data_IF_227436607232
#
_entry.id   IF_227436607232
#
_cell.length_a   1.000
_cell.length_b   1.000
_cell.length_c   1.000
_cell.angle_alpha   90.00
_cell.angle_beta   90.00
_cell.angle_gamma   90.00
#
_symmetry.space_group_name_H-M   'P 1'
#
loop_
_entity.id
_entity.type
_entity.pdbx_description
1 polymer ?
#
# COMPACT_ATOMS: atom_id res chain seq x y z
N UNK A 1 29.16 -9.67 -3.61
CA UNK A 1 29.72 -8.14 -4.37
C UNK A 1 30.38 -8.58 -5.29
N UNK A 2 31.62 -8.86 -5.60
CA UNK A 2 31.70 -8.95 -7.06
C UNK A 2 30.77 -9.83 -8.22
N UNK A 3 30.01 -10.65 -7.58
CA UNK A 3 28.96 -11.27 -8.51
C UNK A 3 28.29 -10.09 -8.77
N UNK A 4 27.46 -9.44 -8.41
CA UNK A 4 26.30 -8.55 -8.52
C UNK A 4 26.96 -7.32 -9.65
N UNK A 5 28.45 -6.69 -9.16
CA UNK A 5 28.84 -5.77 -9.90
C UNK A 5 28.91 -6.36 -11.22
N UNK A 6 30.00 -7.37 -11.50
CA UNK A 6 29.63 -8.06 -12.92
C UNK A 6 28.56 -8.33 -13.59
N UNK A 7 27.76 -8.81 -12.80
CA UNK A 7 26.68 -8.94 -13.68
C UNK A 7 25.53 -7.79 -14.20
N UNK A 8 25.71 -6.59 -13.24
CA UNK A 8 25.67 -4.87 -13.66
C UNK A 8 26.45 -4.60 -14.84
N UNK A 9 27.57 -5.14 -15.01
CA UNK A 9 28.18 -4.69 -16.28
C UNK A 9 28.21 -5.27 -17.30
N UNK A 10 27.26 -6.30 -17.20
CA UNK A 10 26.92 -7.26 -18.26
C UNK A 10 25.37 -6.37 -18.56
N UNK A 11 24.69 -6.28 -17.89
CA UNK A 11 23.55 -5.62 -18.10
C UNK A 11 23.72 -4.09 -19.37
N UNK A 12 24.53 -3.44 -18.76
CA UNK A 12 25.00 -2.56 -19.72
C UNK A 12 25.71 -2.56 -20.68
N UNK A 13 26.28 -3.30 -21.01
CA UNK A 13 26.89 -4.04 -22.26
C UNK A 13 25.62 -4.91 -23.11
N UNK A 14 25.18 -5.34 -22.72
CA UNK A 14 23.68 -6.25 -23.23
C UNK A 14 22.72 -5.14 -23.74
N UNK A 15 22.76 -4.02 -23.46
CA UNK A 15 22.18 -2.64 -24.05
C UNK A 15 22.44 -1.90 -25.15
N UNK A 16 24.05 -2.18 -24.86
CA UNK A 16 24.27 -1.41 -26.61
C UNK A 16 24.48 -2.78 -27.23
N UNK A 17 24.77 -4.07 -27.42
CA UNK A 17 24.62 -4.87 -28.35
C UNK A 17 23.31 -5.26 -28.52
N UNK A 18 22.64 -5.49 -27.89
CA UNK A 18 21.17 -5.32 -28.57
C UNK A 18 20.62 -4.02 -29.29
N UNK A 19 21.10 -3.10 -29.39
CA UNK A 19 20.54 -2.01 -29.63
C UNK A 19 21.46 -2.06 -31.08
N UNK A 20 22.31 -2.77 -31.24
CA UNK A 20 23.52 -3.07 -32.70
C UNK A 20 22.31 -4.12 -33.26
N UNK A 21 21.92 -4.95 -32.71
CA UNK A 21 21.46 -6.14 -33.45
C UNK A 21 19.94 -6.03 -33.62
N UNK A 22 18.99 -4.91 -33.06
CA UNK A 22 17.60 -4.84 -33.63
C UNK A 22 17.34 -3.59 -33.86
N UNK A 23 18.35 -2.25 -33.79
CA UNK A 23 18.17 -0.61 -34.18
C UNK A 23 17.33 -0.28 -33.68
N UNK A 24 16.43 -1.20 -32.69
CA UNK A 24 14.87 -0.49 -31.79
C UNK A 24 15.70 -0.12 -30.31
N UNK A 25 15.63 1.20 -30.05
CA UNK A 25 15.94 1.74 -28.72
C UNK A 25 14.93 1.23 -27.44
N UNK A 26 13.84 1.14 -27.62
CA UNK A 26 12.72 0.76 -26.87
C UNK A 26 12.94 -0.35 -26.02
N UNK A 27 13.27 -1.28 -27.59
CA UNK A 27 13.27 -2.80 -27.41
C UNK A 27 14.28 -3.21 -26.72
N UNK A 28 15.74 -2.27 -26.97
CA UNK A 28 16.65 -2.49 -26.32
C UNK A 28 16.87 -1.71 -24.72
N UNK A 29 16.30 -1.08 -24.64
CA UNK A 29 15.73 -0.29 -23.59
C UNK A 29 14.93 -1.40 -22.46
N UNK A 30 13.72 -2.07 -22.79
CA UNK A 30 13.34 -3.21 -22.31
C UNK A 30 13.79 -4.45 -22.04
N UNK A 31 14.32 -4.75 -22.60
CA UNK A 31 15.47 -5.59 -22.16
C UNK A 31 16.06 -5.77 -20.85
N UNK A 32 17.34 -4.67 -21.47
CA UNK A 32 17.85 -4.23 -20.25
C UNK A 32 17.68 -4.55 -18.89
N UNK A 33 16.18 -3.47 -18.60
CA UNK A 33 15.64 -3.39 -18.03
C UNK A 33 14.76 -4.47 -17.04
N UNK A 34 14.88 -5.57 -17.57
CA UNK A 34 14.21 -6.98 -17.44
C UNK A 34 15.89 -7.71 -16.99
N UNK A 35 16.73 -7.45 -17.58
CA UNK A 35 18.08 -7.96 -17.59
C UNK A 35 18.93 -7.55 -15.61
N UNK A 36 18.08 -6.21 -15.69
CA UNK A 36 18.28 -5.28 -14.48
C UNK A 36 17.36 -5.97 -13.40
N UNK A 37 16.24 -6.25 -13.08
CA UNK A 37 15.67 -7.08 -12.46
C UNK A 37 15.94 -8.28 -12.08
N UNK A 38 16.71 -8.63 -13.02
CA UNK A 38 17.58 -10.84 -12.45
C UNK A 38 18.58 -9.99 -11.72
N UNK A 39 19.15 -8.65 -12.17
CA UNK A 39 20.47 -8.88 -10.98
C UNK A 39 19.76 -8.26 -9.56
N UNK A 40 18.32 -7.19 -9.38
CA UNK A 40 18.12 -8.02 -8.30
C UNK A 40 17.41 -8.97 -7.50
N UNK A 41 16.96 -9.29 -8.81
CA UNK A 41 16.23 -11.09 -7.82
C UNK A 41 17.66 -11.74 -7.48
N UNK A 42 18.97 -11.48 -7.68
CA UNK A 42 19.45 -11.92 -7.13
C UNK A 42 20.47 -11.56 -6.05
N UNK A 43 20.21 -10.42 -5.56
CA UNK A 43 20.79 -9.56 -4.62
C UNK A 43 19.77 -9.76 -3.73
N UNK A 44 18.33 -10.43 -3.79
CA UNK A 44 17.49 -10.76 -2.78
C UNK A 44 17.58 -12.11 -2.64
N UNK A 45 17.70 -12.88 -3.48
CA UNK A 45 17.78 -14.28 -3.22
C UNK A 45 18.59 -15.70 -3.22
N UNK A 46 19.97 -14.64 -3.35
CA UNK A 46 21.31 -15.47 -3.86
C UNK A 46 22.57 -14.81 -3.06
N UNK A 47 22.71 -13.76 -3.06
CA UNK A 47 24.01 -12.85 -3.25
C UNK A 47 24.05 -11.84 -1.78
N UNK A 48 23.15 -11.88 -1.02
CA UNK A 48 23.14 -10.75 0.22
C UNK A 48 23.50 -11.63 1.51
N UNK A 49 24.40 -10.72 2.48
CA UNK A 49 24.46 -11.62 3.77
C UNK A 49 23.22 -11.65 4.54
N UNK A 50 22.13 -10.85 4.04
CA UNK A 50 20.76 -11.14 4.47
C UNK A 50 19.99 -12.22 3.97
N UNK A 51 20.23 -13.10 3.16
CA UNK A 51 19.19 -14.26 2.62
C UNK A 51 19.60 -15.37 3.98
N UNK A 52 19.10 -15.78 4.73
CA UNK A 52 19.00 -16.54 5.43
C UNK A 52 18.56 -18.41 5.12
N UNK A 53 18.90 -19.59 5.54
CA UNK A 53 18.28 -20.50 5.56
C UNK A 53 17.06 -20.87 6.04
N UNK A 54 16.21 -21.53 5.69
CA UNK A 54 14.67 -22.00 5.67
C UNK A 54 14.84 -23.42 5.98
N UNK A 55 15.14 -23.60 7.54
CA UNK A 55 15.17 -25.02 7.49
C UNK A 55 14.05 -26.19 7.37
N UNK A 56 12.83 -25.54 7.17
CA UNK A 56 11.96 -25.98 7.04
C UNK A 56 11.32 -26.68 5.71
N UNK A 57 12.23 -26.15 5.09
CA UNK A 57 11.87 -26.10 3.38
C UNK A 57 13.47 -26.30 2.87
N UNK A 58 14.36 -27.13 3.44
CA UNK A 58 15.90 -26.91 3.17
C UNK A 58 16.29 -26.61 1.87
N UNK A 59 15.82 -24.94 2.00
CA UNK A 59 16.21 -24.17 0.80
C UNK A 59 15.97 -22.36 1.39
N UNK A 60 16.53 -21.23 0.09
CA UNK A 60 17.12 -20.36 0.77
C UNK A 60 15.81 -19.78 1.11
N UNK A 61 16.33 -18.63 2.43
CA UNK A 61 15.19 -17.87 2.35
C UNK A 61 15.64 -16.33 1.71
N UNK A 62 14.71 -15.25 1.24
CA UNK A 62 14.73 -14.01 0.37
C UNK A 62 15.25 -12.98 1.48
N UNK A 63 15.68 -11.76 1.35
CA UNK A 63 15.88 -10.82 2.03
C UNK A 63 14.82 -10.50 2.69
N UNK A 64 13.85 -9.97 1.20
CA UNK A 64 12.60 -9.61 1.86
C UNK A 64 11.50 -10.31 2.31
N UNK A 65 11.90 -11.31 2.25
CA UNK A 65 10.86 -12.69 3.61
C UNK A 65 10.48 -12.04 4.49
N UNK A 66 10.37 -10.80 5.12
CA UNK A 66 10.41 -10.09 6.27
C UNK A 66 9.98 -8.67 5.27
N UNK A 67 9.36 -7.81 6.15
CA UNK A 67 9.15 -6.59 5.79
C UNK A 67 10.34 -5.39 6.60
N UNK A 68 11.41 -5.71 6.24
CA UNK A 68 12.99 -5.36 7.07
C UNK A 68 13.84 -5.97 6.72
N UNK A 69 14.98 -5.51 7.02
CA UNK A 69 16.87 -5.41 6.73
C UNK A 69 17.06 -5.96 8.09
N UNK A 70 17.03 -6.73 8.51
CA UNK A 70 17.28 -7.23 10.03
C UNK A 70 19.11 -8.31 9.67
N UNK A 71 19.31 -7.93 10.66
CA UNK A 71 20.92 -8.94 10.78
C UNK A 71 19.96 -10.61 11.02
N UNK A 72 20.90 -11.28 9.73
CA UNK A 72 20.59 -12.67 9.80
C UNK A 72 22.15 -13.32 9.95
N UNK A 73 22.20 -14.38 11.28
CA UNK A 73 23.42 -14.78 11.62
C UNK A 73 23.90 -16.14 10.56
N UNK A 74 22.96 -16.77 10.28
CA UNK A 74 23.26 -17.99 9.42
C UNK A 74 22.88 -17.88 8.17
N UNK A 75 23.47 -17.01 6.97
CA UNK A 75 23.11 -16.78 5.67
C UNK A 75 23.79 -17.94 4.51
N UNK A 76 23.20 -17.75 3.60
CA UNK A 76 23.43 -18.66 2.48
C UNK A 76 24.14 -17.72 1.79
N UNK A 77 24.87 -18.55 0.02
CA UNK A 77 25.10 -17.81 -0.73
C UNK A 77 25.21 -18.76 -1.65
N UNK A 78 24.42 -18.29 -2.59
CA UNK A 78 24.27 -19.03 -4.03
C UNK A 78 25.11 -19.34 -5.01
N UNK A 79 25.77 -20.01 -5.52
CA UNK A 79 26.08 -19.75 -7.08
C UNK A 79 25.31 -19.37 -8.03
N UNK A 80 25.98 -17.76 -8.84
CA UNK A 80 25.14 -17.36 -9.10
C UNK A 80 24.72 -17.94 -10.59
N UNK A 81 26.13 -18.62 -11.36
CA UNK A 81 25.66 -19.73 -12.48
C UNK A 81 25.47 -20.94 -12.52
N UNK A 82 24.78 -21.24 -11.02
CA UNK A 82 24.52 -22.47 -11.17
C UNK A 82 22.97 -22.76 -11.55
N UNK A 83 22.34 -24.05 -11.45
CA UNK A 83 20.96 -23.76 -11.83
C UNK A 83 20.27 -24.31 -10.25
N UNK A 84 20.79 -23.52 -9.46
CA UNK A 84 20.15 -23.98 -7.74
C UNK A 84 19.00 -22.70 -8.00
N UNK A 85 18.68 -22.46 -6.53
CA UNK A 85 17.79 -21.01 -6.51
C UNK A 85 18.57 -20.06 -5.99
N UNK A 86 18.29 -19.33 -6.58
CA UNK A 86 18.74 -17.61 -6.21
C UNK A 86 19.78 -17.86 -7.38
N UNK A 87 20.16 -18.31 -8.39
CA UNK A 87 21.23 -18.50 -9.74
C UNK A 87 20.08 -17.33 -10.44
N UNK A 88 21.40 -16.63 -11.96
CA UNK A 88 20.68 -16.14 -12.93
C UNK A 88 19.34 -17.01 -13.79
N UNK A 89 19.87 -18.04 -13.87
CA UNK A 89 18.77 -18.97 -14.68
C UNK A 89 17.58 -18.98 -14.03
N UNK A 90 17.38 -19.06 -13.04
CA UNK A 90 16.21 -19.31 -12.17
C UNK A 90 15.08 -17.56 -12.52
N UNK A 91 15.94 -16.83 -11.93
CA UNK A 91 16.00 -15.26 -12.00
C UNK A 91 15.36 -14.58 -13.71
N UNK A 92 16.02 -15.58 -14.73
CA UNK A 92 15.66 -15.32 -16.06
C UNK A 92 14.63 -15.78 -16.45
N UNK A 93 14.44 -17.49 -15.78
CA UNK A 93 13.26 -18.05 -16.09
C UNK A 93 12.12 -17.51 -15.39
N UNK A 94 11.86 -16.53 -14.15
CA UNK A 94 10.69 -16.14 -13.56
C UNK A 94 10.63 -14.86 -14.23
N UNK A 95 11.57 -14.49 -15.20
CA UNK A 95 11.19 -12.84 -15.79
C UNK A 95 10.67 -13.33 -17.06
N UNK A 96 10.78 -14.61 -17.97
CA UNK A 96 10.42 -14.99 -19.12
C UNK A 96 9.27 -15.36 -18.66
N UNK A 97 8.52 -16.04 -17.77
CA UNK A 97 7.46 -16.64 -17.38
C UNK A 97 6.48 -15.75 -17.62
N UNK A 98 6.90 -14.86 -16.08
CA UNK A 98 6.09 -13.48 -15.66
C UNK A 98 5.76 -12.59 -17.24
N UNK A 99 6.73 -12.65 -18.55
CA UNK A 99 6.45 -11.97 -19.52
C UNK A 99 5.44 -12.35 -20.51
N UNK A 100 5.69 -14.03 -20.52
CA UNK A 100 4.72 -14.73 -21.64
C UNK A 100 3.70 -14.79 -20.83
N UNK A 101 3.31 -14.41 -19.50
CA UNK A 101 1.88 -14.70 -19.02
C UNK A 101 1.19 -13.42 -19.14
N UNK A 102 1.70 -11.87 -18.58
CA UNK A 102 1.37 -10.95 -19.19
C UNK A 102 1.20 -10.26 -20.58
N UNK A 103 2.21 -10.67 -21.46
CA UNK A 103 2.24 -10.58 -23.09
C UNK A 103 0.65 -11.16 -23.54
N UNK A 104 0.15 -12.23 -22.70
CA UNK A 104 -1.49 -12.40 -23.35
C UNK A 104 -2.45 -11.32 -23.16
N UNK A 105 -1.97 -10.20 -22.58
CA UNK A 105 -2.90 -9.25 -21.80
C UNK A 105 -3.32 -8.61 -23.28
N UNK A 106 -4.18 -8.21 -23.93
CA UNK A 106 -4.24 -7.50 -25.03
C UNK A 106 -4.25 -5.86 -24.73
N UNK A 107 -4.38 -5.47 -23.38
CA UNK A 107 -4.75 -4.34 -23.22
C UNK A 107 -3.34 -3.60 -22.71
N UNK A 108 -2.73 -2.23 -23.04
CA UNK A 108 -1.91 -1.54 -22.89
C UNK A 108 -2.29 -0.58 -21.37
N UNK A 109 -1.66 -0.67 -20.61
CA UNK A 109 -1.40 0.42 -19.62
C UNK A 109 -0.64 1.46 -19.90
N UNK A 110 -0.79 2.19 -18.90
CA UNK A 110 0.22 3.89 -18.67
C UNK A 110 1.00 3.64 -17.51
N UNK A 111 1.99 3.76 -17.24
CA UNK A 111 3.02 4.20 -15.72
C UNK A 111 3.02 5.81 -16.11
N UNK A 112 3.07 5.73 -14.70
CA UNK A 112 3.59 7.52 -14.56
C UNK A 112 3.89 7.54 -12.95
N UNK A 113 5.51 7.95 -13.39
CA UNK A 113 6.29 7.93 -11.99
C UNK A 113 5.72 9.39 -12.03
N UNK A 114 5.30 9.72 -10.14
CA UNK A 114 5.31 10.96 -9.86
C UNK A 114 4.22 10.71 -8.53
N UNK A 115 4.57 12.03 -7.97
CA UNK A 115 3.89 11.96 -6.49
C UNK A 115 2.18 11.64 -6.66
N UNK A 116 1.37 10.93 -5.41
CA UNK A 116 0.17 11.20 -5.51
C UNK A 116 -0.23 12.19 -4.97
N UNK A 117 0.27 13.20 -4.59
CA UNK A 117 -0.49 14.72 -3.83
C UNK A 117 0.06 15.39 -5.08
N UNK A 118 0.11 14.93 -6.14
CA UNK A 118 0.24 15.84 -7.49
C UNK A 118 -0.16 15.00 -8.77
N UNK A 119 -0.79 14.38 -8.81
CA UNK A 119 -1.59 13.53 -10.09
C UNK A 119 -1.46 14.56 -11.43
N UNK A 120 -0.55 14.48 -12.27
CA UNK A 120 -0.21 14.87 -14.27
C UNK A 120 -1.51 15.06 -14.71
N UNK A 121 -3.01 14.37 -14.31
CA UNK A 121 -4.27 14.03 -14.77
C UNK A 121 -4.91 15.17 -14.60
N UNK A 122 -5.46 15.73 -15.77
CA UNK A 122 -7.22 16.57 -15.53
C UNK A 122 -7.87 16.30 -14.27
N UNK A 123 -8.68 17.52 -13.74
CA UNK A 123 -9.59 17.68 -13.41
C UNK A 123 -11.07 16.24 -13.81
N UNK A 124 -11.88 15.59 -13.01
CA UNK A 124 -12.36 14.40 -13.31
C UNK A 124 -12.13 13.81 -14.31
N UNK A 125 -11.06 13.13 -14.63
CA UNK A 125 -10.55 12.63 -15.35
C UNK A 125 -10.81 10.92 -15.61
N UNK A 126 -10.98 10.41 -14.54
CA UNK A 126 -11.17 8.87 -14.33
C UNK A 126 -12.11 8.38 -13.52
N UNK A 127 -13.11 7.60 -14.38
CA UNK A 127 -14.45 6.33 -13.47
C UNK A 127 -13.76 5.53 -12.52
N UNK A 128 -12.92 5.32 -12.39
CA UNK A 128 -12.55 4.68 -10.91
C UNK A 128 -10.95 4.71 -10.72
N UNK A 129 -10.53 5.03 -9.20
CA UNK A 129 -9.44 5.11 -9.03
C UNK A 129 -9.34 3.73 -7.95
N UNK A 130 -8.31 2.71 -7.48
CA UNK A 130 -8.26 1.87 -7.06
C UNK A 130 -6.75 2.25 -6.19
N UNK A 131 -6.41 2.20 -4.74
CA UNK A 131 -4.88 2.39 -4.26
C UNK A 131 -5.25 1.65 -2.61
N UNK A 132 -4.35 1.23 -2.40
CA UNK A 132 -3.54 0.32 -1.26
C UNK A 132 -2.63 1.53 -0.82
N UNK A 133 -3.15 2.34 -0.09
CA UNK A 133 -2.42 3.47 0.40
C UNK A 133 -0.94 3.25 1.70
N UNK A 134 -0.34 3.41 2.05
CA UNK A 134 0.93 3.06 3.10
C UNK A 134 0.28 2.79 4.39
N UNK A 135 0.27 2.12 5.16
CA UNK A 135 -0.69 1.70 6.81
C UNK A 135 0.64 2.72 7.72
N UNK A 136 0.15 3.74 8.03
CA UNK A 136 1.47 4.56 8.93
C UNK A 136 2.58 3.87 9.07
N UNK A 137 3.19 3.46 9.87
CA UNK A 137 4.82 2.53 10.94
C UNK A 137 4.35 1.21 9.91
N UNK A 138 3.81 0.52 9.28
CA UNK A 138 3.40 -1.04 9.00
C UNK A 138 4.91 -1.34 7.82
N UNK A 139 4.91 -0.34 6.99
CA UNK A 139 6.84 -0.52 6.30
C UNK A 139 7.02 0.57 5.72
N UNK A 140 8.07 0.40 6.00
CA UNK A 140 9.28 2.16 5.28
C UNK A 140 10.03 1.58 4.15
N UNK A 141 8.72 1.77 3.36
CA UNK A 141 9.08 1.64 2.34
C UNK A 141 10.02 2.45 1.28
N UNK A 142 10.64 3.43 1.34
CA UNK A 142 11.63 4.55 0.62
C UNK A 142 13.12 4.27 1.19
N UNK A 143 13.03 3.21 2.48
CA UNK A 143 14.42 3.42 3.51
C UNK A 143 14.45 1.36 2.27
N UNK A 144 13.82 0.54 2.89
CA UNK A 144 13.76 -0.90 2.15
C UNK A 144 13.92 -0.83 0.36
N UNK A 145 13.32 0.42 -0.51
CA UNK A 145 13.79 0.48 -1.71
C UNK A 145 14.90 0.77 -2.17
N UNK A 146 15.92 1.38 -1.14
CA UNK A 146 16.85 1.64 -1.58
C UNK A 146 18.05 0.69 -1.88
N UNK A 147 17.91 -0.78 -1.13
CA UNK A 147 18.47 -1.71 -1.67
C UNK A 147 18.32 -2.24 -2.70
N UNK A 148 17.30 -2.26 -3.82
CA UNK A 148 17.04 -2.42 -5.14
C UNK A 148 17.30 -0.97 -5.97
N UNK A 149 17.21 0.27 -5.35
CA UNK A 149 17.76 1.20 -6.09
C UNK A 149 19.09 1.62 -6.62
N UNK A 150 19.89 1.30 -5.68
CA UNK A 150 21.13 1.48 -5.79
C UNK A 150 21.91 0.38 -7.27
N UNK A 151 21.59 -0.36 -7.10
CA UNK A 151 21.66 -1.71 -8.44
C UNK A 151 21.05 -1.06 -9.87
N UNK A 152 19.20 -0.70 -9.49
CA UNK A 152 19.47 -0.31 -10.70
C UNK A 152 19.56 1.51 -11.28
N UNK A 153 19.93 2.29 -10.25
CA UNK A 153 20.79 2.79 -10.38
C UNK A 153 21.78 3.07 -11.54
N UNK A 154 22.49 1.53 -10.84
CA UNK A 154 24.15 1.29 -11.95
C UNK A 154 23.63 0.56 -12.86
N UNK A 155 23.15 -0.18 -13.17
CA UNK A 155 22.93 -0.69 -14.39
C UNK A 155 21.97 -0.21 -15.40
N UNK A 156 21.30 0.82 -15.12
CA UNK A 156 19.83 1.15 -16.01
C UNK A 156 19.32 2.83 -15.91
N UNK A 157 20.14 3.32 -14.72
CA UNK A 157 19.88 4.68 -14.38
C UNK A 157 20.43 5.62 -15.47
N UNK A 158 20.93 4.94 -16.69
CA UNK A 158 21.11 5.90 -17.26
C UNK A 158 19.73 6.49 -18.91
N UNK A 159 19.34 5.10 -18.22
CA UNK A 159 18.17 4.96 -19.54
C UNK A 159 16.92 5.66 -18.97
N UNK A 160 16.83 5.82 -17.60
CA UNK A 160 15.86 6.53 -16.72
C UNK A 160 16.41 7.64 -15.65
N UNK A 161 16.60 8.71 -16.63
CA UNK A 161 17.34 9.91 -15.55
C UNK A 161 16.00 10.43 -14.70
N UNK A 162 15.13 9.99 -15.41
CA UNK A 162 13.65 10.92 -13.75
C UNK A 162 12.91 9.92 -13.01
N UNK A 163 13.78 8.69 -13.08
CA UNK A 163 13.86 7.93 -11.65
C UNK A 163 15.07 7.66 -11.13
N UNK A 164 15.84 8.26 -11.58
CA UNK A 164 17.25 8.02 -10.69
C UNK A 164 18.00 9.41 -10.48
N UNK A 165 17.36 10.31 -10.87
CA UNK A 165 18.20 11.62 -10.68
C UNK A 165 18.77 11.97 -9.06
N UNK A 166 18.08 11.31 -7.88
CA UNK A 166 18.78 11.61 -6.36
C UNK A 166 19.63 9.77 -6.46
N UNK A 167 20.79 10.03 -5.39
CA UNK A 167 21.49 9.12 -4.66
C UNK A 167 20.67 8.12 -4.02
N UNK A 168 19.82 8.38 -3.53
CA UNK A 168 18.46 7.45 -2.86
C UNK A 168 17.40 7.74 -3.41
N UNK A 169 16.26 6.71 -2.79
CA UNK A 169 15.06 7.37 -3.01
C UNK A 169 14.47 8.68 -2.41
N UNK A 170 13.89 9.59 -2.88
CA UNK A 170 13.30 10.30 -1.86
C UNK A 170 12.55 10.29 -0.53
N UNK A 171 13.23 10.51 0.25
CA UNK A 171 12.39 10.27 1.84
C UNK A 171 11.36 11.16 2.66
N UNK A 172 11.60 12.40 2.23
CA UNK A 172 10.25 13.83 2.76
C UNK A 172 9.23 13.65 1.68
N UNK A 173 9.16 12.92 0.75
CA UNK A 173 7.78 12.99 0.23
C UNK A 173 6.86 11.55 0.79
N UNK A 174 7.51 10.58 1.47
CA UNK A 174 7.19 9.70 2.08
C UNK A 174 6.11 9.94 2.74
N UNK A 175 4.89 8.81 2.71
CA UNK A 175 3.56 8.94 3.43
C UNK A 175 3.27 7.95 4.13
N UNK A 176 4.40 8.17 5.58
CA UNK A 176 4.95 7.30 6.23
C UNK A 176 5.07 7.64 7.44
N UNK A 177 4.32 6.88 8.85
CA UNK A 177 4.77 7.57 10.19
C UNK A 177 6.23 7.00 10.47
N UNK A 178 7.38 7.55 10.79
CA UNK A 178 8.79 7.35 10.72
C UNK A 178 8.82 8.59 12.16
N UNK A 179 8.95 8.17 13.18
CA UNK A 179 9.58 8.68 14.44
C UNK A 179 10.84 9.66 14.17
N UNK A 180 11.96 7.96 13.96
CA UNK A 180 13.64 8.39 13.64
C UNK A 180 13.49 9.28 13.08
N UNK A 181 13.05 9.79 11.46
CA UNK A 181 12.86 10.66 10.60
C UNK A 181 12.95 12.21 11.14
N UNK A 182 12.49 12.63 12.32
CA UNK A 182 11.85 13.84 12.77
C UNK A 182 12.87 13.83 14.65
N UNK A 183 13.88 13.25 14.67
CA UNK A 183 14.41 13.33 15.76
C UNK A 183 14.27 12.40 16.99
N UNK A 184 13.10 11.39 16.84
CA UNK A 184 13.02 10.35 17.68
C UNK A 184 11.70 11.22 19.08
N UNK A 185 11.30 10.20 19.66
CA UNK A 185 10.65 10.28 21.00
C UNK A 185 9.22 11.37 20.55
N UNK A 186 8.60 11.47 21.86
CA UNK A 186 7.59 12.17 21.60
C UNK A 186 6.95 13.02 20.73
N UNK A 187 7.70 14.19 20.76
CA UNK A 187 7.56 15.15 19.62
C UNK A 187 8.17 15.07 17.85
N UNK A 188 8.83 13.75 17.80
CA UNK A 188 9.17 13.18 16.66
C UNK A 188 8.03 12.49 16.10
N UNK A 189 7.12 11.73 16.99
CA UNK A 189 5.82 10.50 16.88
C UNK A 189 4.92 11.98 16.29
N UNK A 190 4.76 13.30 16.79
CA UNK A 190 3.44 14.08 16.72
C UNK A 190 3.72 14.46 15.12
N UNK A 191 4.90 14.90 14.81
CA UNK A 191 5.35 15.69 13.98
C UNK A 191 5.57 14.42 12.89
N UNK A 192 5.74 13.41 13.10
CA UNK A 192 5.48 11.90 11.97
C UNK A 192 3.86 12.04 11.71
N UNK A 193 2.84 11.99 12.72
CA UNK A 193 2.02 11.82 12.23
C UNK A 193 1.05 12.80 11.30
N UNK A 194 1.36 13.88 11.75
CA UNK A 194 1.02 15.22 10.68
C UNK A 194 1.30 15.00 9.61
N UNK A 195 2.75 14.75 9.34
CA UNK A 195 3.19 14.76 8.13
C UNK A 195 3.17 13.58 7.31
N UNK A 196 2.20 12.49 8.06
CA UNK A 196 1.59 11.62 7.52
C UNK A 196 0.13 12.08 7.08
N UNK A 197 -0.67 12.15 7.87
CA UNK A 197 -2.02 12.79 7.69
C UNK A 197 -1.87 13.92 6.73
N UNK A 198 -1.09 14.82 6.48
CA UNK A 198 -1.15 15.77 5.35
C UNK A 198 -0.67 15.32 4.17
N UNK A 199 0.27 14.23 3.75
CA UNK A 199 0.48 13.58 2.90
C UNK A 199 -1.04 12.87 2.06
N UNK A 200 -1.63 12.35 2.92
CA UNK A 200 -2.65 11.43 2.79
C UNK A 200 -3.82 12.40 2.47
N UNK A 201 -3.81 12.82 3.12
CA UNK A 201 -5.29 14.06 3.10
C UNK A 201 -5.02 14.76 1.15
N UNK A 202 -3.80 15.16 1.20
CA UNK A 202 -3.42 15.96 -0.13
C UNK A 202 -3.61 14.77 -1.00
N UNK A 203 -3.27 13.22 -0.83
CA UNK A 203 -3.44 12.30 -2.05
C UNK A 203 -5.28 11.78 -2.26
N UNK A 204 -5.90 11.78 -1.02
CA UNK A 204 -7.17 11.88 -1.34
C UNK A 204 -7.76 13.50 -2.09
N UNK A 205 -7.36 14.52 -1.43
CA UNK A 205 -8.08 15.52 -2.40
C UNK A 205 -7.47 15.96 -3.92
N UNK A 206 -6.74 14.94 -4.02
CA UNK A 206 -6.30 14.67 -5.58
C UNK A 206 -6.86 13.58 -6.30
N UNK A 207 -7.03 12.07 -5.75
CA UNK A 207 -7.94 11.45 -6.50
C UNK A 207 -9.71 12.27 -6.36
N UNK A 208 -9.89 12.73 -5.22
CA UNK A 208 -11.30 13.68 -5.81
C UNK A 208 -11.80 14.40 -6.63
N UNK A 209 -10.07 15.07 -7.35
CA UNK A 209 -9.97 16.05 -8.05
C UNK A 209 -10.04 15.40 -9.35
N UNK A 210 -9.68 14.21 -10.14
CA UNK A 210 -9.26 13.40 -10.68
C UNK A 210 -10.38 12.04 -10.94
N UNK A 211 -10.73 11.94 -10.02
CA UNK A 211 -12.59 11.58 -10.20
C UNK A 211 -13.98 12.19 -10.69
N UNK A 212 -14.18 11.31 -11.45
CA UNK A 212 -15.35 12.21 -12.26
C UNK A 212 -16.50 12.13 -10.72
N UNK A 213 -17.69 12.66 -11.19
CA UNK A 213 -18.86 12.65 -10.38
C UNK A 213 -19.38 11.63 -9.77
N UNK A 214 -19.65 10.85 -11.13
CA UNK A 214 -20.43 9.57 -10.99
C UNK A 214 -19.44 8.37 -10.29
N UNK A 215 -17.71 8.96 -10.35
CA UNK A 215 -16.98 7.73 -10.26
C UNK A 215 -16.70 7.27 -8.75
N UNK A 216 -15.86 5.82 -9.00
CA UNK A 216 -15.73 5.33 -7.32
C UNK A 216 -14.44 5.46 -6.96
N UNK A 217 -13.92 5.41 -5.65
CA UNK A 217 -12.60 5.24 -5.41
C UNK A 217 -12.51 4.09 -4.50
N UNK A 218 -11.55 2.97 -4.61
CA UNK A 218 -11.68 2.08 -4.13
C UNK A 218 -10.80 2.35 -3.10
N UNK A 219 -10.08 2.28 -1.55
CA UNK A 219 -9.27 2.40 -0.47
C UNK A 219 -9.47 1.01 0.28
N UNK A 220 -8.14 0.35 -0.29
CA UNK A 220 -7.43 -0.75 1.10
C UNK A 220 -7.02 0.00 2.12
N UNK A 221 -7.82 -0.90 3.38
CA UNK A 221 -6.90 -0.40 4.80
C UNK A 221 -7.16 -1.57 5.64
N UNK A 222 -6.19 -1.99 6.33
CA UNK A 222 -6.06 -2.58 7.60
C UNK A 222 -5.30 -2.24 8.69
N UNK A 223 -5.38 -1.80 9.77
CA UNK A 223 -4.59 -1.62 10.89
C UNK A 223 -5.35 -1.82 12.36
N UNK A 224 -4.58 -2.18 13.32
CA UNK A 224 -5.36 -2.19 14.74
C UNK A 224 -5.14 -1.02 15.60
N UNK A 225 -4.90 -0.01 14.87
CA UNK A 225 -4.95 1.14 16.16
C UNK A 225 -6.21 1.94 15.34
N UNK A 226 -6.93 2.32 16.15
CA UNK A 226 -8.03 2.96 16.32
C UNK A 226 -7.78 4.42 16.16
N UNK A 227 -6.40 4.93 16.40
CA UNK A 227 -6.19 6.22 15.72
C UNK A 227 -5.42 6.31 14.67
N UNK A 228 -5.27 5.20 13.71
CA UNK A 228 -4.83 5.08 12.23
C UNK A 228 -5.98 5.24 11.46
N UNK A 229 -7.09 4.52 12.11
CA UNK A 229 -8.55 4.32 11.20
C UNK A 229 -8.65 5.98 11.18
N UNK A 230 -8.75 6.58 12.57
CA UNK A 230 -9.01 7.88 12.84
C UNK A 230 -8.40 8.99 12.00
N UNK A 231 -7.61 8.91 11.82
CA UNK A 231 -6.35 9.21 10.63
C UNK A 231 -6.87 9.47 9.70
N UNK A 232 -7.15 8.10 8.87
CA UNK A 232 -6.98 7.69 7.12
C UNK A 232 -8.93 8.22 7.24
N UNK A 233 -9.86 8.27 8.49
CA UNK A 233 -11.09 8.57 7.71
C UNK A 233 -11.07 9.56 7.73
N UNK A 234 -11.02 10.65 8.79
CA UNK A 234 -10.34 11.90 8.95
C UNK A 234 -10.06 12.55 7.21
N UNK A 235 -8.81 11.99 7.01
CA UNK A 235 -7.91 12.71 5.34
C UNK A 235 -9.16 12.07 4.50
N UNK A 236 -9.41 11.32 5.03
CA UNK A 236 -10.33 11.00 3.61
C UNK A 236 -11.86 11.79 3.46
N UNK A 237 -12.59 12.10 4.64
CA UNK A 237 -13.51 12.84 4.83
C UNK A 237 -13.27 14.70 4.47
N UNK A 238 -12.38 14.50 4.92
CA UNK A 238 -11.70 16.39 4.79
C UNK A 238 -11.50 16.73 2.64
N UNK A 239 -10.64 15.65 2.40
CA UNK A 239 -10.77 15.33 1.11
C UNK A 239 -11.93 15.53 -0.15
N UNK A 240 -12.96 15.48 0.75
CA UNK A 240 -14.27 15.23 0.19
C UNK A 240 -14.81 13.84 -0.29
N UNK A 241 -14.14 13.20 0.31
CA UNK A 241 -14.75 11.26 -0.12
C UNK A 241 -15.49 10.95 0.76
N UNK A 242 -16.47 10.10 0.73
CA UNK A 242 -17.20 9.45 2.15
C UNK A 242 -16.97 8.12 1.29
N UNK A 243 -17.01 6.81 2.19
CA UNK A 243 -17.73 5.06 2.13
C UNK A 243 -18.97 5.03 1.79
N UNK A 244 -19.45 4.39 0.80
CA UNK A 244 -20.72 4.01 0.46
C UNK A 244 -21.17 2.69 0.59
N UNK A 245 -19.73 1.87 0.48
CA UNK A 245 -19.87 0.41 1.17
C UNK A 245 -18.63 0.13 1.94
N UNK A 246 -18.13 -0.91 2.02
CA UNK A 246 -16.97 -1.64 3.06
C UNK A 246 -17.15 -2.78 3.07
N UNK A 247 -16.15 -3.69 2.55
CA UNK A 247 -15.51 -5.66 2.38
C UNK A 247 -15.16 -5.47 3.33
N UNK A 248 -15.31 -6.50 4.13
CA UNK A 248 -14.20 -7.39 5.28
C UNK A 248 -13.73 -8.63 4.00
N UNK A 249 -12.47 -8.34 3.55
CA UNK A 249 -11.65 -9.37 2.78
C UNK A 249 -11.04 -9.98 3.36
N UNK A 250 -11.13 -11.36 3.87
CA UNK A 250 -9.73 -11.98 4.07
C UNK A 250 -8.93 -12.32 3.11
N UNK A 251 -7.64 -12.03 3.58
CA UNK A 251 -6.45 -11.80 2.84
C UNK A 251 -5.34 -12.69 3.26
N UNK A 252 -5.07 -13.29 4.59
CA UNK A 252 -4.08 -13.64 5.09
C UNK A 252 -4.22 -15.56 4.38
N UNK A 253 -3.19 -15.66 4.41
CA UNK A 253 -3.03 -17.39 4.66
C UNK A 253 -2.98 -17.87 6.22
N UNK A 254 -3.78 -18.96 5.97
CA UNK A 254 -3.95 -19.16 7.04
C UNK A 254 -2.13 -20.02 7.56
N UNK A 255 -1.26 -20.21 6.84
CA UNK A 255 0.04 -20.42 6.63
C UNK A 255 1.05 -19.15 7.70
N UNK A 256 0.38 -18.32 7.99
CA UNK A 256 1.33 -16.70 7.78
C UNK A 256 1.75 -17.61 9.77
N UNK A 257 3.28 -17.94 9.64
CA UNK A 257 3.83 -18.18 11.14
C UNK A 257 4.06 -17.17 11.78
N UNK A 258 3.72 -15.82 11.47
CA UNK A 258 4.06 -14.70 12.41
C UNK A 258 2.49 -14.28 13.23
N UNK A 259 1.61 -15.38 13.31
CA UNK A 259 0.08 -14.30 13.73
C UNK A 259 -0.70 -15.63 14.60
N UNK A 260 0.62 -16.92 14.55
CA UNK A 260 -0.49 -18.16 15.62
C UNK A 260 -0.31 -17.23 17.24
N UNK A 261 -1.90 -17.21 17.55
CA UNK A 261 -2.28 -16.60 19.09
C UNK A 261 -2.52 -15.75 19.79
N UNK A 262 -2.38 -14.52 18.80
CA UNK A 262 -2.19 -12.90 18.77
C UNK A 262 -3.47 -12.41 18.22
N UNK A 263 -4.33 -12.54 18.23
CA UNK A 263 -5.99 -12.09 17.89
C UNK A 263 -6.06 -11.21 17.18
N UNK A 264 -5.26 -11.33 15.83
CA UNK A 264 -4.70 -10.74 14.54
C UNK A 264 -5.76 -9.88 14.02
N UNK A 265 -5.87 -9.14 13.52
CA UNK A 265 -7.05 -8.83 12.57
C UNK A 265 -6.68 -9.56 11.16
N UNK A 266 -7.75 -10.29 10.71
CA UNK A 266 -7.40 -11.16 9.76
C UNK A 266 -7.57 -10.77 8.32
N UNK A 267 -8.78 -9.82 7.89
CA UNK A 267 -9.35 -9.00 6.96
C UNK A 267 -8.77 -7.68 6.63
N UNK A 268 -8.56 -7.62 5.58
CA UNK A 268 -8.29 -6.08 5.11
C UNK A 268 -9.72 -5.59 4.26
N UNK A 269 -9.93 -4.17 4.76
CA UNK A 269 -11.20 -3.40 4.70
C UNK A 269 -11.16 -2.93 2.91
N UNK A 270 -11.82 -3.86 1.79
CA UNK A 270 -12.34 -2.65 0.82
C UNK A 270 -13.18 -1.67 1.01
N UNK A 271 -12.95 -0.24 1.13
CA UNK A 271 -13.89 0.75 1.14
C UNK A 271 -14.05 1.24 0.16
N UNK A 272 -15.57 1.32 -0.73
CA UNK A 272 -15.73 1.44 -2.18
C UNK A 272 -16.42 3.32 -1.63
N UNK A 273 -15.45 4.15 -1.67
CA UNK A 273 -16.02 5.88 -1.62
C UNK A 273 -16.41 6.18 -2.75
N UNK A 274 -16.98 7.46 -2.73
CA UNK A 274 -17.87 7.97 -3.56
C UNK A 274 -17.42 9.95 -3.44
N UNK A 275 -17.52 10.79 -4.55
CA UNK A 275 -17.07 12.05 -3.95
C UNK A 275 -18.64 12.86 -3.64
N UNK A 276 -18.35 13.08 -2.25
CA UNK A 276 -19.08 13.97 -1.49
C UNK A 276 -19.95 15.11 -2.31
N UNK A 277 -21.10 15.41 -2.33
CA UNK A 277 -21.35 17.00 -3.48
C UNK A 277 -20.98 17.49 -2.62
N UNK A 278 -21.09 19.07 -3.50
CA UNK A 278 -20.66 20.25 -3.25
C UNK A 278 -21.40 20.97 -2.18
N UNK A 279 -22.79 20.66 -2.34
CA UNK A 279 -23.78 20.99 -1.55
C UNK A 279 -24.14 20.18 -0.38
N UNK A 280 -23.69 19.13 -0.14
CA UNK A 280 -24.23 18.25 0.85
C UNK A 280 -24.65 18.96 2.06
N UNK A 281 -25.68 18.39 3.29
CA UNK A 281 -26.24 19.26 3.97
C UNK A 281 -25.52 19.22 5.61
N UNK A 282 -25.76 19.88 6.10
CA UNK A 282 -25.55 19.92 7.57
C UNK A 282 -26.25 18.94 8.30
N UNK A 283 -25.69 18.30 8.89
CA UNK A 283 -26.38 17.14 9.91
C UNK A 283 -26.72 17.37 11.45
N UNK A 284 -27.42 17.07 11.28
CA UNK A 284 -27.37 17.26 13.94
C UNK A 284 -27.40 15.87 14.08
N UNK A 285 -26.62 15.99 15.03
CA UNK A 285 -25.90 14.36 15.63
C UNK A 285 -27.31 13.83 16.03
N UNK A 286 -28.64 13.76 16.51
CA UNK A 286 -29.79 13.28 17.00
C UNK A 286 -30.16 12.02 15.25
N UNK A 287 -30.13 12.94 14.56
CA UNK A 287 -30.66 12.37 13.05
C UNK A 287 -29.56 11.01 12.87
N UNK A 288 -28.57 11.93 12.50
CA UNK A 288 -27.11 11.04 12.10
C UNK A 288 -26.88 10.11 13.14
N UNK A 289 -27.57 9.86 14.44
CA UNK A 289 -27.56 8.90 15.22
C UNK A 289 -28.13 7.88 15.00
N UNK A 290 -29.65 7.96 14.59
CA UNK A 290 -30.09 7.30 14.57
C UNK A 290 -30.22 6.71 13.34
N UNK A 291 -29.56 7.23 11.92
CA UNK A 291 -29.18 6.92 10.38
C UNK A 291 -28.27 5.45 10.87
N UNK A 292 -27.00 5.79 11.49
CA UNK A 292 -26.26 5.49 11.80
C UNK A 292 -26.37 3.75 12.38
N UNK A 293 -27.25 3.97 13.59
CA UNK A 293 -27.37 2.41 14.55
C UNK A 293 -28.07 2.03 13.68
N UNK A 294 -29.35 2.33 13.03
CA UNK A 294 -30.33 1.51 11.78
C UNK A 294 -29.21 0.81 10.50
N UNK A 295 -28.47 1.35 9.82
CA UNK A 295 -27.10 0.90 8.58
C UNK A 295 -26.33 0.24 9.53
N UNK A 296 -25.72 0.06 10.50
CA UNK A 296 -24.63 -0.63 11.59
C UNK A 296 -25.38 -1.59 11.98
N UNK A 297 -26.98 -2.52 12.47
CA UNK A 297 -27.39 -2.77 12.43
C UNK A 297 -27.87 -3.95 11.46
N UNK A 298 -28.39 -3.40 10.80
CA UNK A 298 -28.18 -4.07 9.54
C UNK A 298 -27.61 -4.58 8.78
N UNK A 299 -26.60 -3.79 8.63
CA UNK A 299 -24.95 -4.77 7.96
C UNK A 299 -24.17 -5.77 8.83
N UNK A 300 -24.71 -5.34 10.50
CA UNK A 300 -24.19 -6.67 11.06
C UNK A 300 -24.40 -7.91 11.63
N UNK A 301 -26.31 -7.81 11.20
CA UNK A 301 -26.64 -8.40 10.98
C UNK A 301 -26.46 -9.80 10.03
N UNK A 302 -26.17 -8.96 8.52
CA UNK A 302 -25.58 -9.71 7.48
C UNK A 302 -24.09 -9.94 7.66
N UNK A 303 -23.39 -9.99 8.27
CA UNK A 303 -21.64 -9.91 8.87
C UNK A 303 -21.96 -11.36 9.71
N UNK A 304 -23.01 -11.26 10.53
CA UNK A 304 -23.25 -12.26 11.30
C UNK A 304 -23.91 -13.43 10.64
N UNK A 305 -24.52 -13.52 10.03
CA UNK A 305 -24.74 -14.82 8.84
C UNK A 305 -23.76 -15.06 8.12
N UNK A 306 -22.50 -14.15 7.77
CA UNK A 306 -21.84 -14.46 6.97
C UNK A 306 -20.83 -15.20 7.16
N UNK A 307 -20.54 -15.33 8.90
CA UNK A 307 -19.76 -16.19 10.08
C UNK A 307 -18.24 -14.91 10.52
N UNK A 308 -18.25 -13.50 10.00
CA UNK A 308 -17.49 -13.06 10.71
C UNK A 308 -17.79 -12.40 12.13
N UNK A 309 -16.87 -12.73 12.77
CA UNK A 309 -16.52 -12.72 14.37
C UNK A 309 -15.78 -11.88 14.94
N UNK A 310 -15.10 -11.57 16.23
CA UNK A 310 -14.32 -11.17 16.91
C UNK A 310 -13.94 -9.69 16.75
N UNK A 311 -12.72 -9.46 16.81
CA UNK A 311 -11.94 -8.21 16.16
C UNK A 311 -12.17 -7.66 14.85
N UNK A 312 -12.62 -8.61 13.96
CA UNK A 312 -13.21 -8.18 12.69
C UNK A 312 -14.43 -7.48 12.49
N UNK A 313 -15.46 -8.07 13.13
CA UNK A 313 -16.97 -7.88 13.38
C UNK A 313 -17.09 -6.26 13.79
N UNK A 314 -16.24 -5.66 14.56
CA UNK A 314 -16.05 -4.28 15.04
C UNK A 314 -15.61 -3.68 13.74
N UNK A 315 -14.42 -4.14 13.22
CA UNK A 315 -13.98 -3.17 11.95
C UNK A 315 -14.74 -3.12 11.45
N UNK A 316 -15.50 -4.18 10.68
CA UNK A 316 -16.86 -4.29 9.70
C UNK A 316 -17.71 -2.88 9.60
N UNK A 317 -18.00 -2.87 11.12
CA UNK A 317 -19.11 -1.43 11.28
C UNK A 317 -18.35 -0.29 11.11
N UNK A 318 -17.33 0.23 10.88
CA UNK A 318 -16.67 1.33 10.64
C UNK A 318 -16.98 1.55 9.79
N UNK A 319 -17.12 0.91 8.30
CA UNK A 319 -17.52 1.48 6.77
C UNK A 319 -18.60 1.78 6.62
N UNK A 320 -19.89 1.24 7.36
CA UNK A 320 -21.33 1.33 7.34
C UNK A 320 -21.19 3.15 8.36
N UNK A 321 -20.87 3.26 9.40
CA UNK A 321 -20.40 4.45 10.43
C UNK A 321 -20.06 5.72 9.83
N UNK A 322 -19.34 5.21 8.46
CA UNK A 322 -18.18 6.55 8.40
C UNK A 322 -19.00 6.82 7.06
N UNK A 323 -19.90 5.86 6.50
CA UNK A 323 -20.57 6.17 5.34
C UNK A 323 -22.10 6.72 5.50
N UNK A 324 -22.59 7.04 6.25
CA UNK A 324 -24.08 7.63 7.11
C UNK A 324 -23.45 9.08 7.66
N UNK A 325 -22.09 8.89 8.24
CA UNK A 325 -21.77 10.31 8.40
C UNK A 325 -21.31 10.94 7.38
N UNK A 326 -20.53 10.72 6.83
CA UNK A 326 -19.68 11.28 5.69
C UNK A 326 -20.63 11.73 3.94
N UNK A 327 -21.69 11.67 4.21
CA UNK A 327 -23.34 12.28 3.40
C UNK A 327 -23.44 13.51 3.47
N UNK A 328 -23.22 14.14 5.80
CA UNK A 328 -23.10 15.63 5.17
C UNK A 328 -21.79 16.32 5.42
N UNK A 329 -21.30 17.50 5.21
CA UNK A 329 -20.64 18.31 5.11
C UNK A 329 -19.81 18.91 6.79
N UNK A 330 -21.02 18.35 7.56
CA UNK A 330 -19.99 18.58 8.92
C UNK A 330 -21.63 17.83 9.98
N UNK A 331 -21.38 17.47 11.19
CA UNK A 331 -22.64 17.51 11.88
C UNK A 331 -22.35 17.79 12.95
N UNK A 332 -23.47 18.34 13.45
CA UNK A 332 -23.62 19.69 14.68
C UNK A 332 -24.57 19.10 15.88
N UNK A 333 -23.72 19.17 17.04
CA UNK A 333 -24.47 18.98 18.28
C UNK A 333 -25.45 19.99 18.69
N UNK A 334 -26.75 20.22 19.77
CA UNK A 334 -27.58 21.49 19.59
C UNK A 334 -26.70 22.44 20.24
N UNK A 335 -25.60 22.25 21.06
CA UNK A 335 -24.79 23.23 21.99
C UNK A 335 -23.86 23.87 21.49
N UNK A 336 -23.78 23.94 19.71
CA UNK A 336 -22.88 24.34 18.50
C UNK A 336 -21.74 23.70 18.49
N UNK A 337 -21.26 22.34 19.14
CA UNK A 337 -20.02 21.56 19.02
C UNK A 337 -20.31 20.54 17.67
N UNK A 338 -18.96 20.31 16.80
CA UNK A 338 -18.94 19.99 15.69
C UNK A 338 -18.65 18.10 16.23
N UNK A 339 -19.66 17.33 15.75
CA UNK A 339 -18.97 15.89 15.92
C UNK A 339 -17.87 15.71 15.40
N UNK A 340 -17.04 14.95 16.53
CA UNK A 340 -15.29 14.70 15.50
C UNK A 340 -15.25 12.58 14.76
N UNK A 341 -14.51 12.73 14.01
CA UNK A 341 -14.55 10.95 13.35
C UNK A 341 -14.61 10.61 14.91
N UNK A 342 -13.29 10.80 15.80
CA UNK A 342 -13.37 10.33 17.01
C UNK A 342 -14.82 9.57 17.64
N UNK A 343 -15.52 10.43 18.08
CA UNK A 343 -16.60 10.39 18.44
C UNK A 343 -17.73 9.70 18.41
N UNK A 344 -17.74 9.93 16.60
CA UNK A 344 -18.55 8.96 15.15
C UNK A 344 -18.04 7.15 15.49
N UNK A 345 -16.38 7.06 15.55
CA UNK A 345 -16.15 5.48 15.98
C UNK A 345 -16.19 4.75 17.24
N UNK A 346 -16.49 5.85 18.52
CA UNK A 346 -16.57 5.44 19.69
C UNK A 346 -18.27 4.85 19.74
N UNK A 347 -19.07 6.05 18.82
CA UNK A 347 -20.27 5.38 18.95
C UNK A 347 -20.38 4.29 18.24
N UNK A 348 -19.73 3.91 17.23
CA UNK A 348 -19.89 2.71 16.31
C UNK A 348 -19.01 2.03 17.22
N UNK A 349 -18.53 1.99 18.13
CA UNK A 349 -18.09 0.87 18.74
C UNK A 349 -18.80 0.40 19.99
N UNK A 350 -19.63 1.81 20.87
CA UNK A 350 -20.81 1.00 21.15
C UNK A 350 -21.67 0.45 20.73
N UNK A 351 -22.14 0.73 19.66
CA UNK A 351 -23.30 -0.03 18.84
C UNK A 351 -22.86 -1.55 18.45
N UNK A 352 -21.91 -1.65 18.07
CA UNK A 352 -21.58 -3.06 17.48
C UNK A 352 -21.86 -3.77 19.41
N UNK A 353 -20.80 -3.10 20.28
CA UNK A 353 -21.17 -3.74 21.25
C UNK A 353 -22.60 -4.48 22.15
N UNK A 354 -23.73 -3.92 21.85
CA UNK A 354 -24.80 -4.03 22.09
C UNK A 354 -25.22 -4.67 21.20
N UNK A 355 -24.98 -4.88 19.99
CA UNK A 355 -25.24 -5.75 18.83
C UNK A 355 -24.92 -7.36 19.23
N UNK A 356 -23.62 -7.50 19.92
CA UNK A 356 -22.86 -8.53 20.54
C UNK A 356 -23.46 -9.04 21.79
N UNK A 357 -24.00 -8.38 22.47
CA UNK A 357 -24.50 -8.70 23.46
C UNK A 357 -26.19 -8.81 23.99
N UNK A 358 -26.97 -8.60 22.39
CA UNK A 358 -28.51 -9.13 21.76
C UNK A 358 -27.94 -10.92 21.64
#
# INVERSE_FOLDING_TARGET
>A
MLALVTFGKWVRAAYGEILRQTSDPDFARAVATYLAFVVDFLANRGQAVLCGWDVGKETGRSVFAGHHLHMVWDYMETNPISKALGSWEEGLDYTVSNLTRESRIPQAGSVHLGSATALPFPDRHFDAVVIDPPYADNVPYADLSDFFYVWLRRTVGDLYPEAFATPLVPKDEEAVVNPARFGGRKRGEEIAQRHYQRLMQQSFAEIYRVLKPEGMAVVMFTHRSTAAWESLIQSLLDAGLYPTASFPVHTEMEASTHQRGKGAIQSTILMACRRRPENAPIGWYAQVRAELEEAIRDRLAKFWDAGIRGADFFISAIGPAVGEFGKYSKVMRPDGCEVTVGDLLDEARSIVTAFALE
#
